data_IF_167861008415
#
_entry.id   IF_167861008415
#
_cell.length_a   1.000
_cell.length_b   1.000
_cell.length_c   1.000
_cell.angle_alpha   90.00
_cell.angle_beta   90.00
_cell.angle_gamma   90.00
#
_symmetry.space_group_name_H-M   'P 1'
#
loop_
_entity.id
_entity.type
_entity.pdbx_description
1 polymer ?
#
# COMPACT_ATOMS: atom_id res chain seq x y z
N UNK A 1 -4.97 3.20 -19.86
CA UNK A 1 -6.07 2.28 -19.57
C UNK A 1 -5.40 0.83 -19.56
N UNK A 2 -5.72 -0.04 -20.23
CA UNK A 2 -5.38 -1.04 -20.30
C UNK A 2 -4.19 -1.86 -20.05
N UNK A 3 -2.99 -0.93 -19.79
CA UNK A 3 -1.50 -1.46 -20.16
C UNK A 3 -1.96 -1.23 -17.78
N UNK A 4 -2.06 -0.16 -17.33
CA UNK A 4 -2.24 0.13 -16.17
C UNK A 4 -3.26 -0.88 -15.22
N UNK A 5 -3.90 -1.28 -16.06
CA UNK A 5 -4.79 -2.20 -15.49
C UNK A 5 -4.05 -3.93 -15.59
N UNK A 6 -3.53 -4.19 -16.77
CA UNK A 6 -2.80 -5.16 -16.80
C UNK A 6 -1.14 -5.44 -15.69
N UNK A 7 -1.14 -3.82 -15.22
CA UNK A 7 -0.07 -3.67 -14.53
C UNK A 7 -0.40 -3.88 -13.14
N UNK A 8 -1.91 -3.38 -12.58
CA UNK A 8 -2.50 -3.76 -11.47
C UNK A 8 -2.91 -5.33 -11.01
N UNK A 9 -3.00 -6.21 -12.17
CA UNK A 9 -3.98 -7.42 -12.38
C UNK A 9 -2.38 -8.28 -11.97
N UNK A 10 -1.58 -7.71 -12.64
CA UNK A 10 -0.32 -9.02 -12.58
C UNK A 10 0.51 -8.24 -11.54
N UNK A 11 0.21 -7.41 -10.36
CA UNK A 11 0.82 -7.24 -9.16
C UNK A 11 1.47 -8.24 -8.32
N UNK A 12 2.39 -8.57 -8.01
CA UNK A 12 2.93 -9.72 -7.27
C UNK A 12 2.32 -9.32 -5.54
N UNK A 13 2.12 -8.25 -5.71
CA UNK A 13 2.43 -7.71 -4.27
C UNK A 13 0.38 -7.96 -3.76
N UNK A 14 -0.61 -7.73 -4.67
CA UNK A 14 -1.57 -7.72 -3.89
C UNK A 14 -2.18 -9.31 -3.91
N UNK A 15 -1.16 -10.22 -4.36
CA UNK A 15 -1.26 -11.81 -4.63
C UNK A 15 -1.14 -12.64 -3.16
N UNK A 16 0.19 -11.58 -3.29
CA UNK A 16 0.75 -12.04 -1.60
C UNK A 16 -0.31 -11.49 -0.16
N UNK A 17 -0.54 -10.98 -0.25
CA UNK A 17 -1.12 -9.94 0.37
C UNK A 17 -2.59 -10.93 0.27
N UNK A 18 -3.53 -11.17 -0.43
CA UNK A 18 -4.42 -11.74 -0.42
C UNK A 18 -4.06 -13.45 0.34
N UNK A 19 -3.04 -13.87 -0.21
CA UNK A 19 -3.04 -15.16 0.28
C UNK A 19 -2.23 -14.94 2.12
N UNK A 20 -1.93 -13.93 2.32
CA UNK A 20 -1.73 -13.81 3.79
C UNK A 20 -2.80 -13.50 4.39
N UNK A 21 -3.94 -13.38 3.93
CA UNK A 21 -5.33 -12.94 4.77
C UNK A 21 -6.15 -13.87 4.77
N UNK A 22 -6.18 -14.58 3.48
CA UNK A 22 -7.01 -16.12 3.28
C UNK A 22 -5.90 -16.98 4.41
N UNK A 23 -4.96 -17.26 4.70
CA UNK A 23 -3.85 -18.06 5.27
C UNK A 23 -4.44 -18.04 6.75
N UNK A 24 -4.50 -16.46 7.13
CA UNK A 24 -4.33 -16.98 8.77
C UNK A 24 -6.52 -16.45 9.32
N UNK A 25 -6.71 -16.07 7.90
CA UNK A 25 -8.43 -15.76 8.35
C UNK A 25 -9.74 -16.81 7.62
N UNK A 26 -9.18 -17.81 7.27
CA UNK A 26 -9.58 -19.18 7.07
C UNK A 26 -8.79 -20.28 7.33
N UNK A 27 -9.28 -20.58 8.60
CA UNK A 27 -9.26 -22.03 9.31
C UNK A 27 -10.06 -23.38 8.44
N UNK A 28 -9.12 -24.60 8.65
CA UNK A 28 -9.73 -25.71 7.87
C UNK A 28 -11.29 -25.97 8.78
N UNK A 29 -12.22 -26.17 7.99
CA UNK A 29 -13.50 -26.06 8.81
C UNK A 29 -14.53 -24.36 9.16
N UNK A 30 -13.48 -23.60 8.74
CA UNK A 30 -14.58 -22.21 8.93
C UNK A 30 -15.91 -22.44 8.11
N UNK A 31 -16.93 -21.47 8.67
CA UNK A 31 -18.26 -21.48 7.98
C UNK A 31 -17.60 -20.80 6.79
N UNK A 32 -18.93 -20.19 5.61
CA UNK A 32 -18.83 -19.80 4.73
C UNK A 32 -18.96 -18.27 4.63
N UNK A 33 -19.41 -18.43 5.78
CA UNK A 33 -19.52 -16.61 6.11
C UNK A 33 -18.26 -15.96 7.07
N UNK A 34 -17.37 -16.50 7.40
CA UNK A 34 -16.00 -15.70 7.63
C UNK A 34 -15.21 -15.28 6.10
N UNK A 35 -15.48 -16.07 4.98
CA UNK A 35 -14.93 -15.66 3.96
C UNK A 35 -15.83 -14.50 3.33
N UNK A 36 -16.92 -14.38 3.52
CA UNK A 36 -17.92 -13.31 3.12
C UNK A 36 -17.16 -11.94 4.24
N UNK A 37 -17.27 -12.30 5.27
CA UNK A 37 -16.50 -10.93 6.24
C UNK A 37 -15.24 -10.67 5.97
N UNK A 38 -14.61 -11.14 5.82
CA UNK A 38 -12.98 -11.23 5.09
C UNK A 38 -12.83 -10.18 3.91
N UNK A 39 -13.79 -10.84 2.40
CA UNK A 39 -14.32 -9.85 1.45
C UNK A 39 -14.71 -9.21 1.55
N UNK A 40 -15.86 -8.34 2.62
CA UNK A 40 -16.81 -7.40 2.86
C UNK A 40 -15.94 -6.07 3.54
N UNK A 41 -15.05 -6.76 4.80
CA UNK A 41 -13.77 -5.42 5.67
C UNK A 41 -12.79 -5.61 4.71
N UNK A 42 -11.99 -6.57 4.24
CA UNK A 42 -10.95 -5.80 3.00
C UNK A 42 -11.72 -4.28 2.19
N UNK A 43 -12.44 -4.88 1.63
CA UNK A 43 -13.36 -4.08 1.13
C UNK A 43 -13.87 -2.77 1.30
N UNK A 44 -14.43 -2.73 2.48
CA UNK A 44 -14.84 -1.49 3.24
C UNK A 44 -13.60 -0.33 3.58
N UNK A 45 -12.72 -1.58 4.55
CA UNK A 45 -11.41 -0.88 5.06
C UNK A 45 -10.46 -0.20 3.76
N UNK A 46 -10.63 -0.64 2.14
CA UNK A 46 -10.33 -0.14 1.33
C UNK A 46 -11.45 1.40 1.14
N UNK A 47 -12.27 1.18 0.49
CA UNK A 47 -12.94 2.54 0.67
C UNK A 47 -12.24 3.03 1.86
N UNK A 48 -12.56 3.67 2.97
CA UNK A 48 -12.41 4.02 4.25
C UNK A 48 -10.92 4.35 3.90
N UNK A 49 -9.77 4.02 3.71
CA UNK A 49 -8.60 4.29 3.43
C UNK A 49 -8.56 5.45 2.15
N UNK A 50 -9.30 4.80 1.41
CA UNK A 50 -9.03 5.95 -0.23
C UNK A 50 -9.86 7.20 0.27
N UNK A 51 -11.12 7.03 0.96
CA UNK A 51 -11.27 8.32 1.38
C UNK A 51 -10.83 9.14 1.93
N UNK A 52 -10.37 8.32 3.14
CA UNK A 52 -9.05 8.80 4.12
C UNK A 52 -8.44 9.66 3.24
N UNK A 53 -7.55 9.06 2.33
CA UNK A 53 -6.48 9.82 1.10
C UNK A 53 -7.36 11.23 0.89
N UNK A 54 -8.11 10.37 -0.11
CA UNK A 54 -8.99 11.60 -0.58
C UNK A 54 -9.26 13.18 0.31
N UNK A 55 -10.39 13.09 1.38
CA UNK A 55 -10.27 14.08 2.44
C UNK A 55 -8.89 15.06 2.62
N UNK A 56 -7.91 13.60 2.91
CA UNK A 56 -6.62 14.55 3.66
C UNK A 56 -6.16 15.34 1.90
N UNK A 57 -5.93 14.49 1.02
CA UNK A 57 -5.15 15.34 -0.13
C UNK A 57 -6.29 16.12 -0.96
N UNK A 58 -7.57 16.34 -0.57
CA UNK A 58 -8.06 17.31 -1.43
C UNK A 58 -8.66 18.63 -0.57
N UNK A 59 -7.84 19.21 1.03
CA UNK A 59 -8.17 19.96 1.37
C UNK A 59 -7.29 21.37 1.31
N UNK A 60 -7.01 21.78 1.00
CA UNK A 60 -6.17 23.18 0.94
C UNK A 60 -5.59 23.17 1.88
N UNK A 61 -5.50 22.61 3.34
CA UNK A 61 -4.95 22.88 4.44
C UNK A 61 -4.14 21.50 4.55
N UNK A 62 -4.29 20.45 3.90
CA UNK A 62 -3.19 19.11 3.94
C UNK A 62 -2.07 19.63 2.95
N UNK A 63 -2.39 20.40 1.87
CA UNK A 63 -1.56 20.61 0.71
C UNK A 63 -0.39 21.66 1.47
N UNK A 64 -0.49 22.60 2.20
CA UNK A 64 0.27 23.34 3.05
C UNK A 64 1.14 22.71 3.90
N UNK A 65 0.55 21.74 4.69
CA UNK A 65 1.15 21.19 5.64
C UNK A 65 2.12 19.93 4.83
N UNK A 66 1.60 19.65 3.70
CA UNK A 66 2.35 18.82 2.50
C UNK A 66 3.98 19.27 1.98
N UNK A 67 3.41 20.56 1.48
CA UNK A 67 3.72 21.20 1.33
C UNK A 67 5.28 21.40 2.27
N UNK A 68 5.09 21.82 3.19
CA UNK A 68 6.19 21.98 4.18
C UNK A 68 7.11 20.74 4.97
N UNK A 69 6.02 19.91 4.99
CA UNK A 69 7.20 18.26 5.36
C UNK A 69 7.19 17.53 3.86
N UNK A 70 6.68 18.02 2.66
CA UNK A 70 7.64 17.85 1.32
C UNK A 70 9.51 17.55 1.37
N UNK A 71 10.01 18.58 1.79
CA UNK A 71 11.25 18.81 1.85
C UNK A 71 11.80 17.65 2.95
N UNK A 72 11.43 17.67 3.74
CA UNK A 72 11.47 16.84 4.87
C UNK A 72 11.44 15.41 4.79
N UNK A 73 10.73 15.06 4.10
CA UNK A 73 10.49 13.39 3.24
C UNK A 73 11.13 13.61 2.13
N UNK A 74 11.70 14.30 1.34
CA UNK A 74 12.51 14.45 0.39
C UNK A 74 14.03 14.09 0.84
N UNK A 75 14.37 14.75 1.64
CA UNK A 75 15.67 14.63 2.51
C UNK A 75 15.69 13.41 2.89
N UNK A 76 14.61 12.35 3.51
CA UNK A 76 14.72 11.47 3.99
C UNK A 76 14.71 10.23 3.41
N UNK A 77 13.73 10.63 2.34
CA UNK A 77 13.89 9.14 1.33
C UNK A 77 15.19 9.60 0.25
N UNK A 78 15.69 10.27 -0.08
CA UNK A 78 16.75 10.48 -0.27
C UNK A 78 18.04 10.34 -0.17
N UNK A 79 18.49 10.61 0.96
CA UNK A 79 19.12 9.78 1.70
C UNK A 79 19.10 8.12 2.19
N UNK A 80 18.19 7.89 2.48
CA UNK A 80 17.70 6.26 1.88
C UNK A 80 18.31 5.71 0.80
N UNK A 81 17.57 6.07 0.02
CA UNK A 81 17.81 5.72 -0.93
C UNK A 81 19.11 5.94 -2.04
N UNK A 82 19.51 6.71 -1.44
CA UNK A 82 21.63 6.86 -1.46
C UNK A 82 22.14 6.19 -1.04
N UNK A 83 21.72 5.78 0.54
CA UNK A 83 22.49 4.65 1.21
C UNK A 83 22.47 3.46 0.41
N UNK A 84 21.08 2.86 0.26
CA UNK A 84 20.64 2.09 -0.44
C UNK A 84 21.46 1.29 -1.62
N UNK A 85 21.17 2.55 -2.76
CA UNK A 85 22.11 2.70 -3.79
C UNK A 85 24.13 2.20 -3.53
N UNK A 86 24.11 2.79 -2.50
CA UNK A 86 25.52 2.69 -2.27
C UNK A 86 25.99 1.35 -1.72
N UNK A 87 25.27 1.01 -0.41
CA UNK A 87 24.99 -0.35 -0.08
C UNK A 87 25.30 -1.61 -1.34
N UNK A 88 24.05 -1.34 -2.38
CA UNK A 88 24.09 -2.09 -3.09
C UNK A 88 25.10 -2.08 -4.39
N UNK A 89 26.00 -0.72 -4.45
CA UNK A 89 27.20 -0.88 -4.93
C UNK A 89 28.25 -1.66 -4.43
N UNK A 90 28.36 -0.89 -2.99
CA UNK A 90 29.50 -2.12 -2.56
C UNK A 90 29.65 -3.10 -2.15
N UNK A 91 28.02 -4.08 -1.74
CA UNK A 91 27.79 -5.22 -1.80
C UNK A 91 27.97 -6.18 -2.91
N UNK A 92 28.18 -5.92 -4.13
CA UNK A 92 28.46 -6.73 -5.15
C UNK A 92 30.03 -6.43 -5.56
N UNK A 93 30.86 -6.09 -4.52
CA UNK A 93 32.45 -5.89 -4.50
C UNK A 93 32.79 -6.82 -3.19
#
# INVERSE_FOLDING_TARGET
FQRGYIIQMTNPKAALAWIAIISLGLQEGAPLWVGAVIVLGTFALSIIIHLLYAVAFSTPVMVRIYGKARRGIQVVLGTFFALAGLRLLTSRT
#
